data_IF_388068945426
#
_entry.id   IF_388068945426
#
_cell.length_a   1.000
_cell.length_b   1.000
_cell.length_c   1.000
_cell.angle_alpha   90.00
_cell.angle_beta   90.00
_cell.angle_gamma   90.00
#
_symmetry.space_group_name_H-M   'P 1'
#
loop_
_entity.id
_entity.type
_entity.pdbx_description
1 polymer ?
#
# COMPACT_ATOMS: atom_id res chain seq x y z
N UNK A 1 -11.38 -5.90 -8.84
CA UNK A 1 -12.59 -5.95 -8.20
C UNK A 1 -13.30 -5.64 -6.69
N UNK A 2 -11.75 -4.38 -6.19
CA UNK A 2 -12.84 -3.66 -4.74
C UNK A 2 -13.11 -2.62 -5.16
N UNK A 3 -12.91 -2.00 -6.49
CA UNK A 3 -12.96 -0.84 -7.01
C UNK A 3 -14.66 -0.89 -7.42
N UNK A 4 -14.71 -2.47 -8.33
CA UNK A 4 -16.29 -2.54 -8.81
C UNK A 4 -17.18 -2.54 -7.37
N UNK A 5 -16.51 -3.00 -6.28
CA UNK A 5 -17.42 -3.15 -5.47
C UNK A 5 -17.91 -1.80 -4.65
N UNK A 6 -16.76 -1.05 -4.42
CA UNK A 6 -17.33 0.22 -4.19
C UNK A 6 -18.22 1.26 -5.60
N UNK A 7 -18.07 1.06 -6.48
CA UNK A 7 -19.08 1.43 -7.80
C UNK A 7 -20.39 0.62 -7.59
N UNK A 8 -20.14 -0.54 -7.91
CA UNK A 8 -21.99 -1.13 -7.96
C UNK A 8 -22.02 -2.10 -6.38
N UNK A 9 -22.24 -2.17 -5.68
CA UNK A 9 -22.64 -2.57 -4.14
C UNK A 9 -23.85 -3.73 -4.45
N UNK A 10 -24.63 -3.44 -4.99
CA UNK A 10 -25.95 -4.14 -5.04
C UNK A 10 -25.31 -5.96 -6.05
N UNK A 11 -24.47 -5.24 -6.95
CA UNK A 11 -24.19 -5.94 -7.96
C UNK A 11 -23.17 -7.62 -7.62
N UNK A 12 -22.09 -6.74 -7.11
CA UNK A 12 -20.96 -7.19 -6.47
C UNK A 12 -20.89 -7.79 -4.77
N UNK A 13 -21.91 -8.16 -4.36
CA UNK A 13 -21.81 -8.68 -2.70
C UNK A 13 -20.87 -9.16 -2.26
N UNK A 14 -20.10 -9.79 -2.88
CA UNK A 14 -18.51 -10.24 -2.33
C UNK A 14 -17.18 -9.71 -2.88
N UNK A 15 -17.10 -8.44 -2.63
CA UNK A 15 -15.57 -7.79 -2.81
C UNK A 15 -14.66 -8.31 -1.95
N UNK A 16 -14.58 -8.62 -0.63
CA UNK A 16 -13.79 -8.94 0.23
C UNK A 16 -13.20 -10.16 -0.40
N UNK A 17 -13.73 -10.86 -1.08
CA UNK A 17 -13.30 -12.44 -1.79
C UNK A 17 -12.08 -12.13 -2.60
N UNK A 18 -12.42 -11.05 -2.95
CA UNK A 18 -11.28 -10.96 -4.28
C UNK A 18 -10.08 -10.28 -3.35
N UNK A 19 -9.65 -9.87 -2.54
CA UNK A 19 -8.83 -9.60 -1.50
C UNK A 19 -7.89 -10.63 -1.26
N UNK A 20 -9.20 -11.58 -0.44
CA UNK A 20 -8.26 -12.88 -0.44
C UNK A 20 -7.66 -13.68 -1.13
N UNK A 21 -8.41 -13.97 -2.54
CA UNK A 21 -8.10 -14.45 -3.66
C UNK A 21 -6.68 -14.08 -3.77
N UNK A 22 -6.18 -12.82 -4.03
CA UNK A 22 -5.45 -12.30 -4.69
C UNK A 22 -4.05 -12.36 -3.72
N UNK A 23 -3.85 -12.41 -2.09
CA UNK A 23 -3.17 -12.34 -1.44
C UNK A 23 -3.14 -13.90 -1.34
N UNK A 24 -4.14 -15.30 -1.57
CA UNK A 24 -3.41 -16.45 -1.61
C UNK A 24 -2.55 -16.04 -2.84
N UNK A 25 -2.51 -16.38 -3.92
CA UNK A 25 -2.11 -16.43 -5.48
C UNK A 25 -0.90 -15.53 -5.49
N UNK A 26 -1.21 -14.49 -5.04
CA UNK A 26 0.11 -13.60 -4.51
C UNK A 26 1.65 -14.42 -3.98
N UNK A 27 1.35 -15.29 -2.61
CA UNK A 27 1.74 -16.19 -2.04
C UNK A 27 2.32 -16.87 -2.35
N UNK A 28 1.16 -17.59 -3.20
CA UNK A 28 1.75 -18.80 -4.01
C UNK A 28 3.09 -19.37 -5.21
N UNK A 29 2.72 -17.53 -5.97
CA UNK A 29 3.41 -17.21 -6.70
C UNK A 29 4.77 -16.80 -5.94
N UNK A 30 4.58 -15.89 -5.15
CA UNK A 30 6.21 -15.75 -4.96
C UNK A 30 6.80 -16.71 -4.35
N UNK A 31 6.24 -17.59 -3.74
CA UNK A 31 6.76 -19.22 -2.85
C UNK A 31 7.88 -19.82 -4.14
N UNK A 32 6.97 -20.18 -5.70
CA UNK A 32 7.19 -20.31 -6.87
C UNK A 32 8.47 -19.56 -7.10
N UNK A 33 8.62 -18.50 -7.43
CA UNK A 33 9.78 -17.78 -7.56
C UNK A 33 10.76 -18.29 -6.52
N UNK A 34 10.16 -18.12 -5.45
CA UNK A 34 11.90 -18.02 -4.53
C UNK A 34 12.36 -20.12 -4.19
N UNK A 35 11.32 -21.06 -4.31
CA UNK A 35 11.77 -22.03 -5.10
C UNK A 35 12.28 -22.48 -5.99
N UNK A 36 12.57 -21.70 -7.29
CA UNK A 36 12.97 -22.21 -7.72
C UNK A 36 14.78 -22.42 -7.82
N UNK A 37 14.94 -22.08 -6.95
CA UNK A 37 16.38 -22.47 -6.94
C UNK A 37 16.51 -23.76 -5.70
N UNK A 38 17.13 -24.69 -5.42
CA UNK A 38 17.53 -25.64 -4.73
C UNK A 38 18.04 -25.49 -3.15
N UNK A 39 18.62 -24.13 -3.17
CA UNK A 39 18.60 -23.94 -1.91
C UNK A 39 18.37 -21.81 -2.07
N UNK A 40 17.52 -21.80 -1.29
CA UNK A 40 17.09 -20.56 -1.25
C UNK A 40 17.80 -19.67 -0.05
N UNK A 41 19.27 -18.48 -0.08
CA UNK A 41 19.64 -17.77 0.21
C UNK A 41 18.90 -16.51 0.88
N UNK A 42 19.47 -15.89 2.21
CA UNK A 42 19.02 -14.83 2.16
C UNK A 42 19.29 -13.92 1.39
N UNK A 43 20.29 -13.85 0.60
CA UNK A 43 20.56 -13.34 -0.70
C UNK A 43 19.40 -12.78 -1.91
N UNK A 44 18.91 -14.16 -2.09
CA UNK A 44 17.45 -14.72 -3.21
C UNK A 44 16.49 -13.42 -2.76
N UNK A 45 16.17 -14.00 -1.55
CA UNK A 45 15.13 -12.80 -0.75
C UNK A 45 15.44 -11.82 -0.68
N UNK A 46 16.33 -11.17 -0.06
CA UNK A 46 16.96 -9.67 -0.32
C UNK A 46 16.87 -9.22 -1.82
N UNK A 47 17.32 -10.14 -2.72
CA UNK A 47 17.22 -9.62 -4.40
C UNK A 47 15.97 -9.21 -4.97
N UNK A 48 14.97 -10.15 -4.19
CA UNK A 48 13.33 -9.86 -4.89
C UNK A 48 12.64 -9.21 -4.35
N UNK A 49 13.22 -8.61 -3.01
CA UNK A 49 13.00 -7.44 -1.82
C UNK A 49 13.14 -6.04 -2.87
N UNK A 50 14.40 -5.99 -2.93
CA UNK A 50 15.19 -4.89 -3.80
C UNK A 50 14.47 -4.74 -4.63
N UNK A 51 14.01 -5.33 -5.86
CA UNK A 51 13.57 -5.11 -6.88
C UNK A 51 11.96 -4.94 -7.01
N UNK A 52 11.35 -4.87 -5.83
CA UNK A 52 10.21 -4.83 -5.55
C UNK A 52 10.01 -3.55 -5.02
N UNK A 53 10.75 -3.18 -4.17
CA UNK A 53 11.58 -1.85 -3.50
C UNK A 53 11.53 -0.48 -4.82
N UNK A 54 12.61 -1.10 -5.85
CA UNK A 54 12.90 -0.17 -6.79
C UNK A 54 12.12 0.10 -7.62
N UNK A 55 10.75 -0.48 -7.83
CA UNK A 55 9.40 -0.53 -8.67
C UNK A 55 8.43 0.53 -7.77
N UNK A 56 8.21 0.29 -6.48
CA UNK A 56 7.14 0.64 -5.99
C UNK A 56 7.21 2.34 -5.54
N UNK A 57 8.54 2.06 -4.36
CA UNK A 57 9.14 3.47 -3.68
C UNK A 57 9.09 4.73 -4.82
N UNK A 58 9.48 4.74 -6.01
CA UNK A 58 9.58 5.54 -6.96
C UNK A 58 7.86 6.88 -7.44
N UNK A 59 6.84 5.71 -7.45
CA UNK A 59 5.53 5.81 -7.50
C UNK A 59 5.41 6.27 -6.69
N UNK A 60 5.23 5.43 -5.34
CA UNK A 60 5.07 6.18 -3.56
C UNK A 60 5.31 7.49 -3.66
N UNK A 61 6.75 8.01 -3.27
CA UNK A 61 7.04 9.32 -3.08
C UNK A 61 6.84 10.07 -4.27
N UNK A 62 6.68 9.85 -5.61
CA UNK A 62 6.15 10.69 -6.71
C UNK A 62 4.79 11.11 -5.80
N UNK A 63 3.82 10.20 -5.60
CA UNK A 63 2.11 10.55 -5.45
C UNK A 63 2.60 11.56 -4.08
N UNK A 64 2.96 11.14 -3.04
CA UNK A 64 3.57 11.93 -1.65
C UNK A 64 3.71 13.48 -2.36
N UNK A 65 4.50 13.40 -3.03
CA UNK A 65 5.27 14.93 -3.40
C UNK A 65 4.45 15.48 -4.07
N UNK A 66 3.12 14.83 -4.95
CA UNK A 66 2.10 15.54 -5.58
C UNK A 66 1.07 15.87 -4.85
N UNK A 67 0.66 14.87 -3.89
CA UNK A 67 -0.52 15.23 -3.07
C UNK A 67 -0.44 16.71 -2.12
N UNK A 68 1.48 16.72 -1.19
CA UNK A 68 2.08 17.78 -0.46
C UNK A 68 1.74 19.17 -1.73
N UNK A 69 2.09 18.95 -3.09
CA UNK A 69 1.88 19.90 -3.83
C UNK A 69 0.85 20.59 -4.14
N UNK A 70 -0.26 19.97 -4.24
CA UNK A 70 -1.65 20.05 -4.91
C UNK A 70 -2.16 20.31 -3.23
N UNK A 71 -2.15 19.90 -2.15
CA UNK A 71 -2.36 20.36 -0.50
C UNK A 71 -2.01 21.79 -1.02
N UNK A 72 -0.84 22.20 -0.65
CA UNK A 72 -0.59 23.83 -0.35
C UNK A 72 -1.32 24.63 -1.53
N UNK A 73 -1.80 24.24 -2.98
CA UNK A 73 -2.72 24.83 -3.60
C UNK A 73 -3.98 24.97 -3.33
N UNK A 74 -4.27 24.05 -2.59
CA UNK A 74 -6.02 23.75 -3.29
C UNK A 74 -6.47 23.73 -1.35
N UNK A 75 -6.01 23.19 -0.59
CA UNK A 75 -5.98 23.38 1.08
C UNK A 75 -6.23 24.65 1.87
N UNK A 76 -7.13 24.44 2.45
CA UNK A 76 -7.41 25.65 3.43
C UNK A 76 -6.24 25.73 4.72
N UNK A 77 -5.54 26.47 5.72
CA UNK A 77 -4.44 26.67 6.36
C UNK A 77 -5.05 25.70 7.49
N UNK A 78 -5.96 25.47 8.02
CA UNK A 78 -6.44 23.98 8.85
C UNK A 78 -6.46 23.01 8.09
N UNK A 79 -6.61 22.43 7.22
CA UNK A 79 -5.98 20.87 6.54
C UNK A 79 -4.88 20.94 5.70
N UNK A 80 -3.69 21.83 5.80
CA UNK A 80 -2.75 21.90 5.54
C UNK A 80 -1.96 21.38 6.96
N UNK A 81 -2.32 21.47 8.06
CA UNK A 81 -1.63 20.84 9.23
C UNK A 81 -1.80 19.48 9.36
N UNK A 82 -3.29 19.50 9.28
CA UNK A 82 -3.44 17.69 9.31
C UNK A 82 -2.79 16.94 8.10
N UNK A 83 -2.59 17.82 7.10
CA UNK A 83 -2.16 17.01 6.07
C UNK A 83 -0.12 16.63 6.41
N UNK A 84 0.42 17.74 6.83
CA UNK A 84 1.46 17.43 6.97
C UNK A 84 1.92 16.92 8.22
N UNK A 85 0.77 16.37 9.07
CA UNK A 85 1.05 15.50 10.45
C UNK A 85 0.84 13.89 9.85
N UNK A 86 0.06 14.04 8.46
CA UNK A 86 -0.28 12.53 7.95
C UNK A 86 0.77 12.07 6.83
N UNK A 87 1.75 13.50 6.51
CA UNK A 87 2.44 12.89 5.36
C UNK A 87 3.55 12.57 5.93
N UNK A 88 4.02 12.90 7.63
CA UNK A 88 5.06 12.73 8.06
C UNK A 88 5.10 11.20 8.74
N UNK A 89 3.90 10.63 8.78
CA UNK A 89 3.94 9.06 9.07
C UNK A 89 3.79 8.01 7.91
N UNK A 90 2.96 8.94 6.69
CA UNK A 90 3.10 8.52 5.39
C UNK A 90 4.28 7.96 5.08
N UNK A 91 5.43 9.01 4.71
CA UNK A 91 6.92 9.10 4.79
C UNK A 91 7.40 7.81 5.45
N UNK A 92 7.43 7.58 6.27
CA UNK A 92 8.33 6.63 6.94
C UNK A 92 7.28 5.36 7.03
N UNK A 93 6.15 4.98 6.07
CA UNK A 93 5.37 3.83 5.54
C UNK A 93 4.86 3.40 7.08
N UNK A 94 4.64 4.26 7.87
CA UNK A 94 3.54 4.03 9.29
C UNK A 94 2.28 4.66 9.39
N UNK A 95 1.82 4.85 8.22
CA UNK A 95 0.59 5.23 7.74
C UNK A 95 -0.57 4.68 8.86
N UNK A 96 -0.59 3.18 8.52
CA UNK A 96 -1.73 2.55 9.71
C UNK A 96 -0.82 1.99 11.03
N UNK A 97 0.15 2.59 11.80
CA UNK A 97 0.44 2.62 12.93
C UNK A 97 -0.46 3.80 13.39
N UNK A 98 -0.38 5.02 12.89
CA UNK A 98 -0.96 6.08 13.20
C UNK A 98 -2.47 6.23 13.27
N UNK A 99 -2.92 5.28 12.21
CA UNK A 99 -4.38 4.80 12.46
C UNK A 99 -4.83 4.12 13.51
N UNK A 100 -3.74 2.97 13.53
CA UNK A 100 -4.31 2.03 14.62
C UNK A 100 -4.53 3.04 15.82
N UNK A 101 -3.51 3.89 15.88
CA UNK A 101 -3.53 4.50 17.56
C UNK A 101 -4.61 5.62 17.76
N UNK A 102 -5.32 6.42 16.51
CA UNK A 102 -6.71 6.90 16.27
C UNK A 102 -7.20 6.51 16.69
N UNK A 103 -8.22 5.68 15.29
CA UNK A 103 -8.87 4.97 15.58
C UNK A 103 -9.42 3.43 15.61
N UNK A 104 -8.52 2.92 16.07
CA UNK A 104 -8.70 1.77 16.45
C UNK A 104 -8.81 0.74 15.13
N UNK A 105 -9.06 0.75 14.52
CA UNK A 105 -8.95 0.22 13.25
C UNK A 105 -8.04 0.45 12.19
N UNK A 106 -7.80 -0.86 11.59
CA UNK A 106 -6.76 -1.14 10.88
C UNK A 106 -6.77 -1.41 9.37
N UNK A 107 -8.26 -0.55 8.98
CA UNK A 107 -9.09 -0.26 7.43
C UNK A 107 -8.76 0.86 7.05
#
# INVERSE_FOLDING_TARGET
YVLLFHLFPTVFRKGFLGVDIFFVISGYLITMILSRNTSISLADIGMFFSKRIRRIFPAYYFMMFAVLVFGRIFLTSYDQHLLAVDSGWSLAFLSNVHKYFQEKDYF
#
